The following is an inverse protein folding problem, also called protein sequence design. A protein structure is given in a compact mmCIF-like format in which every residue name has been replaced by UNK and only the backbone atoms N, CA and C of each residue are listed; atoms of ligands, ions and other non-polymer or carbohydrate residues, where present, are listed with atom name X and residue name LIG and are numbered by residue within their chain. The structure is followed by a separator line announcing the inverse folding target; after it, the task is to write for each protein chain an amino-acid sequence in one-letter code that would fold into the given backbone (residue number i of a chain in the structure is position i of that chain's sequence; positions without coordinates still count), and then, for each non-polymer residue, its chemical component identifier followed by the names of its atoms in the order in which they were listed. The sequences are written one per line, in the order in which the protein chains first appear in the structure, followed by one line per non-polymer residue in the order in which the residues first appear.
data_IF_937808659525
#
_entry.id   IF_937808659525
#
_cell.length_a   1.000
_cell.length_b   1.000
_cell.length_c   1.000
_cell.angle_alpha   90.00
_cell.angle_beta   90.00
_cell.angle_gamma   90.00
#
_symmetry.space_group_name_H-M   'P 1'
#
loop_
_entity.id
_entity.type
_entity.pdbx_description
1 polymer ?
#
# COMPACT_ATOMS: atom_id res chain seq x y z
N UNK A 1 1.73 11.36 -18.60
CA UNK A 1 2.49 10.78 -17.79
C UNK A 1 1.73 9.88 -16.67
N UNK A 2 1.14 8.60 -16.68
CA UNK A 2 0.28 7.96 -15.34
C UNK A 2 1.45 7.63 -14.60
N UNK A 3 1.87 8.53 -13.89
CA UNK A 3 2.84 8.05 -12.73
C UNK A 3 2.76 6.93 -11.84
N UNK A 4 1.64 6.75 -11.23
CA UNK A 4 1.15 5.53 -10.51
C UNK A 4 1.02 4.34 -11.25
N UNK A 5 0.81 2.93 -10.73
CA UNK A 5 -0.29 1.88 -10.85
C UNK A 5 -1.10 1.88 -9.92
N UNK A 6 -2.35 2.67 -10.69
CA UNK A 6 -3.47 3.32 -9.66
C UNK A 6 -4.48 2.42 -9.36
N UNK A 7 -4.64 1.98 -8.11
CA UNK A 7 -5.79 1.07 -7.97
C UNK A 7 -6.69 0.78 -8.30
N UNK A 8 -7.85 -0.23 -8.35
CA UNK A 8 -7.57 -1.11 -7.10
C UNK A 8 -6.47 -1.89 -7.37
N UNK A 9 -5.99 -2.59 -6.29
CA UNK A 9 -5.11 -3.87 -6.18
C UNK A 9 -5.68 -5.06 -5.88
N UNK A 10 -5.51 -6.06 -6.03
CA UNK A 10 -6.15 -7.44 -5.65
C UNK A 10 -5.57 -8.89 -5.78
N UNK A 11 -5.60 -9.38 -4.57
CA UNK A 11 -4.50 -10.43 -4.35
C UNK A 11 -5.35 -11.56 -5.16
N UNK A 12 -4.13 -12.23 -6.08
CA UNK A 12 -5.22 -13.47 -6.93
C UNK A 12 -5.50 -14.87 -5.42
N UNK A 13 -6.41 -15.32 -6.35
CA UNK A 13 -6.90 -17.05 -5.82
C UNK A 13 -5.55 -17.66 -5.25
N UNK A 14 -4.69 -17.63 -5.62
CA UNK A 14 -3.67 -17.95 -5.21
C UNK A 14 -2.76 -17.69 -4.62
N UNK A 15 -2.65 -16.97 -3.65
CA UNK A 15 -2.51 -15.77 -2.45
C UNK A 15 -1.20 -15.05 -2.49
N UNK A 16 -0.28 -15.69 -3.93
CA UNK A 16 0.94 -15.11 -3.88
C UNK A 16 1.47 -14.09 -4.72
N UNK A 17 0.19 -13.28 -5.31
CA UNK A 17 0.41 -12.42 -6.59
C UNK A 17 -0.55 -11.32 -6.64
N UNK A 18 -0.11 -10.07 -6.71
CA UNK A 18 -0.84 -8.81 -6.03
C UNK A 18 -1.02 -8.28 -7.63
N UNK A 19 -2.21 -7.91 -8.34
CA UNK A 19 -2.54 -7.21 -9.21
C UNK A 19 -3.54 -6.00 -9.71
N UNK A 20 -3.74 -5.33 -10.99
CA UNK A 20 -4.34 -4.55 -11.16
C UNK A 20 -4.75 -4.67 -12.83
N UNK A 21 -6.03 -5.02 -13.19
CA UNK A 21 -6.76 -5.12 -14.54
C UNK A 21 -5.99 -6.23 -15.10
N UNK A 22 -5.73 -7.49 -14.86
CA UNK A 22 -5.11 -8.46 -15.47
C UNK A 22 -2.99 -8.28 -15.30
N UNK A 23 -2.79 -7.12 -14.87
CA UNK A 23 -1.42 -6.83 -14.56
C UNK A 23 -0.66 -7.20 -13.45
N UNK A 24 0.16 -7.60 -13.39
CA UNK A 24 1.07 -8.38 -11.77
C UNK A 24 1.65 -7.16 -11.47
N UNK A 25 1.25 -6.42 -10.38
CA UNK A 25 2.00 -5.42 -9.79
C UNK A 25 3.02 -5.94 -8.66
N UNK A 26 3.10 -7.22 -8.13
CA UNK A 26 3.84 -7.64 -7.24
C UNK A 26 3.97 -9.17 -7.26
N UNK A 27 4.65 -10.08 -7.11
CA UNK A 27 4.54 -11.62 -6.91
C UNK A 27 5.48 -11.96 -5.52
N UNK A 28 4.69 -12.28 -4.59
CA UNK A 28 5.48 -12.70 -2.91
C UNK A 28 5.41 -14.12 -3.70
N UNK A 29 7.04 -14.83 -3.48
CA UNK A 29 7.50 -15.77 -3.45
C UNK A 29 8.14 -16.65 -2.19
N UNK A 30 7.95 -17.53 -1.71
CA UNK A 30 8.83 -18.01 -0.78
C UNK A 30 8.92 -19.61 -1.64
N UNK A 31 9.84 -20.55 -1.09
CA UNK A 31 10.71 -21.93 -1.52
C UNK A 31 10.80 -22.37 -0.19
N UNK A 32 10.20 -23.25 -0.06
CA UNK A 32 10.38 -24.68 1.22
C UNK A 32 10.59 -26.19 0.29
N UNK A 33 11.44 -26.80 1.07
CA UNK A 33 12.38 -27.81 0.15
C UNK A 33 12.15 -27.70 -1.45
N UNK A 34 12.93 -26.71 -1.81
CA UNK A 34 12.87 -26.45 -3.09
C UNK A 34 11.55 -26.21 -4.57
N UNK A 35 10.44 -26.21 -3.42
CA UNK A 35 9.03 -25.60 -3.84
C UNK A 35 8.70 -24.59 -3.91
N UNK A 36 7.59 -23.81 -4.50
CA UNK A 36 7.14 -23.02 -4.54
C UNK A 36 5.77 -22.96 -3.60
N UNK A 37 6.02 -21.97 -2.45
CA UNK A 37 5.00 -22.33 -0.81
C UNK A 37 4.61 -21.16 -1.10
N UNK A 38 2.81 -20.87 -0.69
CA UNK A 38 2.41 -20.09 -0.42
C UNK A 38 2.05 -20.38 1.20
N UNK A 39 3.09 -19.20 1.69
CA UNK A 39 2.97 -19.30 3.25
C UNK A 39 1.72 -18.25 3.76
N UNK A 40 1.58 -18.87 5.08
CA UNK A 40 0.66 -17.57 5.40
C UNK A 40 1.23 -16.30 5.69
N UNK A 41 2.40 -15.95 5.73
CA UNK A 41 3.35 -15.03 5.74
C UNK A 41 2.75 -14.24 4.00
N UNK A 42 2.92 -15.05 3.41
CA UNK A 42 3.51 -14.65 1.85
C UNK A 42 1.70 -13.63 1.49
N UNK A 43 0.88 -14.88 2.05
CA UNK A 43 -0.54 -14.65 1.96
C UNK A 43 -0.72 -12.82 2.85
N UNK A 44 -0.58 -12.89 3.86
CA UNK A 44 -0.17 -11.97 4.66
C UNK A 44 0.32 -10.36 3.93
N UNK A 45 1.54 -10.62 3.35
CA UNK A 45 1.95 -9.38 2.73
C UNK A 45 1.53 -9.34 1.63
N UNK A 46 0.79 -10.38 0.74
CA UNK A 46 0.20 -9.98 -0.19
C UNK A 46 -1.15 -9.21 -0.13
N UNK A 47 -1.65 -9.45 1.42
CA UNK A 47 -2.84 -8.42 1.72
C UNK A 47 -2.53 -7.46 1.37
N UNK A 48 -1.51 -7.17 2.52
CA UNK A 48 -1.67 -5.57 3.11
C UNK A 48 -0.67 -4.67 1.56
N UNK A 49 0.16 -5.24 0.87
CA UNK A 49 0.54 -4.66 -0.26
C UNK A 49 -0.79 -4.78 -1.09
N UNK A 50 -1.73 -4.87 -1.02
CA UNK A 50 -3.38 -5.36 -2.13
C UNK A 50 -3.48 -3.74 -1.39
N UNK A 51 -3.71 -3.41 -0.11
CA UNK A 51 -4.30 -2.52 0.61
C UNK A 51 -3.38 -1.30 0.32
N UNK A 52 -2.44 -0.95 -0.17
CA UNK A 52 -1.68 0.18 0.22
C UNK A 52 -2.57 1.05 -0.67
N UNK A 53 -3.12 1.00 -2.12
CA UNK A 53 -3.94 2.28 -2.48
C UNK A 53 -4.96 3.43 -1.50
N UNK A 54 -5.81 1.75 -0.94
CA UNK A 54 -7.02 1.84 -0.07
C UNK A 54 -6.21 2.80 1.09
N UNK A 55 -5.35 2.67 1.78
CA UNK A 55 -4.28 3.09 2.99
C UNK A 55 -3.79 4.46 2.52
N UNK A 56 -3.44 4.79 0.85
CA UNK A 56 -3.18 6.19 0.59
C UNK A 56 -4.05 6.99 0.39
N UNK A 57 -5.01 6.81 -0.38
CA UNK A 57 -6.15 7.34 -0.25
C UNK A 57 -6.98 7.86 1.14
N UNK A 58 -7.26 7.04 2.24
CA UNK A 58 -7.62 6.82 2.98
C UNK A 58 -6.82 8.30 4.07
N UNK A 59 -5.08 8.26 3.96
CA UNK A 59 -4.24 8.71 4.60
C UNK A 59 -4.45 10.38 4.21
N UNK A 60 -4.67 10.39 2.61
CA UNK A 60 -4.74 11.80 2.01
C UNK A 60 -6.34 12.36 2.52
N UNK A 61 -7.29 11.02 2.79
CA UNK A 61 -8.62 11.53 3.07
C UNK A 61 -8.78 12.54 4.65
N UNK A 62 -7.62 11.83 5.28
CA UNK A 62 -7.35 12.03 6.53
C UNK A 62 -6.51 14.12 6.85
N UNK A 63 -5.41 14.00 6.23
CA UNK A 63 -4.94 14.88 5.64
C UNK A 63 -5.54 16.06 4.79
N UNK A 64 -6.94 15.59 4.35
CA UNK A 64 -7.83 17.36 3.81
C UNK A 64 -8.97 17.38 4.93
N UNK A 65 -9.35 16.82 5.85
CA UNK A 65 -10.54 17.22 7.10
C UNK A 65 -9.69 18.34 8.15
N UNK A 66 -10.34 19.44 7.63
CA UNK A 66 -9.99 20.60 8.57
C UNK A 66 -9.31 20.66 9.66
N UNK A 67 -9.43 19.69 10.61
CA UNK A 67 -9.43 19.27 11.65
C UNK A 67 -7.69 19.02 11.92
N UNK A 68 -6.84 18.61 10.74
CA UNK A 68 -5.41 18.56 10.84
C UNK A 68 -5.01 19.72 10.53
N UNK A 69 -5.41 21.00 10.53
CA UNK A 69 -4.70 22.36 10.27
C UNK A 69 -4.52 23.11 11.72
N UNK A 70 -5.59 23.19 12.43
CA UNK A 70 -5.55 23.55 13.92
C UNK A 70 -4.87 22.67 14.85
N UNK A 71 -4.36 21.42 14.85
CA UNK A 71 -3.62 20.32 15.52
C UNK A 71 -2.25 21.24 15.58
N UNK A 72 -2.13 21.76 16.80
CA UNK A 72 -0.47 21.79 17.39
C UNK A 72 0.52 20.95 18.46
N UNK A 73 1.53 21.17 18.45
CA UNK A 73 2.23 20.73 19.43
C UNK A 73 2.58 18.93 19.11
N UNK A 74 2.18 18.27 19.72
CA UNK A 74 2.95 16.74 19.79
C UNK A 74 2.19 15.90 18.55
N UNK A 75 1.13 16.35 17.56
CA UNK A 75 0.56 15.87 16.55
C UNK A 75 1.47 16.28 15.40
N UNK A 76 2.42 17.55 15.03
CA UNK A 76 2.99 18.25 14.14
C UNK A 76 3.98 17.18 13.42
N UNK A 77 4.41 16.28 14.36
CA UNK A 77 5.04 15.27 13.85
C UNK A 77 4.61 14.23 12.82
N UNK A 78 3.57 14.03 13.40
CA UNK A 78 2.54 12.93 12.79
C UNK A 78 2.17 13.84 11.19
N UNK A 79 1.59 14.72 11.41
CA UNK A 79 1.18 15.35 10.47
C UNK A 79 2.16 15.37 8.52
N UNK A 80 3.38 15.98 9.45
CA UNK A 80 4.72 16.00 8.88
C UNK A 80 5.27 14.60 7.97
N UNK A 81 5.11 13.27 8.93
CA UNK A 81 5.40 11.96 8.39
C UNK A 81 4.32 11.57 7.60
N UNK A 82 3.43 11.73 7.50
CA UNK A 82 2.06 11.34 6.73
C UNK A 82 2.23 12.10 5.27
N UNK A 83 2.56 13.47 5.08
CA UNK A 83 2.21 13.96 4.14
C UNK A 83 3.61 13.65 3.20
N UNK A 84 5.32 13.25 4.32
CA UNK A 84 6.60 12.93 3.65
C UNK A 84 5.79 11.68 3.18
N UNK A 85 5.29 11.04 4.11
CA UNK A 85 4.61 9.39 3.37
C UNK A 85 4.14 9.53 2.00
N UNK A 86 3.07 10.39 1.61
CA UNK A 86 2.38 10.78 0.78
C UNK A 86 2.97 11.43 -0.36
N UNK A 87 4.03 11.85 -0.15
CA UNK A 87 5.07 12.39 -1.31
C UNK A 87 5.70 11.35 -1.83
N UNK A 88 6.32 10.47 -1.02
CA UNK A 88 7.02 9.34 -1.34
C UNK A 88 6.43 8.20 -2.33
N UNK A 89 4.89 7.89 -2.27
CA UNK A 89 4.52 7.36 -2.65
C UNK A 89 3.91 7.54 -4.08
N UNK A 90 3.50 9.09 -3.72
CA UNK A 90 3.44 9.73 -5.40
C UNK A 90 4.39 10.50 -6.58
N UNK A 91 5.76 10.38 -5.87
CA UNK A 91 7.02 10.79 -6.76
C UNK A 91 7.52 10.09 -7.67
N UNK A 92 7.04 8.88 -7.97
CA UNK A 92 7.47 7.76 -9.01
C UNK A 92 6.84 8.32 -10.37
#
# INVERSE_FOLDING_TARGET
MSKHTPGPWRVKESGGCVCSDNKTICQLISINDGALSITPEVEGNAKLISAAPDLLEALKGLLSCDLHKNLTGGYQFHIENAEEAIKRAEAQ
#
